data_IF_899675173174
#
_entry.id   IF_899675173174
#
_cell.length_a   1.000
_cell.length_b   1.000
_cell.length_c   1.000
_cell.angle_alpha   90.00
_cell.angle_beta   90.00
_cell.angle_gamma   90.00
#
_symmetry.space_group_name_H-M   'P 1'
#
loop_
_entity.id
_entity.type
_entity.pdbx_description
1 polymer ?
#
# COMPACT_ATOMS: atom_id res chain seq x y z
N UNK A 1 -15.34 17.24 19.32
CA UNK A 1 -14.23 18.11 18.85
C UNK A 1 -13.49 17.13 18.01
N UNK A 2 -13.97 17.09 16.72
CA UNK A 2 -13.35 15.38 15.84
C UNK A 2 -12.02 15.69 15.53
N UNK A 3 -11.10 15.77 15.78
CA UNK A 3 -9.45 16.30 15.66
C UNK A 3 -9.59 16.03 13.87
N UNK A 4 -9.80 16.96 12.91
CA UNK A 4 -9.46 16.69 11.64
C UNK A 4 -8.20 15.99 11.43
N UNK A 5 -7.76 14.90 10.54
CA UNK A 5 -6.43 14.60 10.23
C UNK A 5 -5.80 15.89 9.60
N UNK A 6 -4.36 16.04 10.09
CA UNK A 6 -3.67 17.12 9.58
C UNK A 6 -4.01 16.77 7.85
N UNK A 7 -3.67 18.04 6.92
CA UNK A 7 -3.84 17.55 5.53
C UNK A 7 -2.38 16.72 5.17
N UNK A 8 -1.30 17.67 5.67
CA UNK A 8 -0.34 17.06 5.50
C UNK A 8 0.54 15.32 5.70
N UNK A 9 -0.35 14.74 7.10
CA UNK A 9 -0.16 13.96 7.66
C UNK A 9 -1.06 12.62 6.92
N UNK A 10 -2.30 13.16 5.93
CA UNK A 10 -2.82 12.20 5.18
C UNK A 10 -1.99 12.43 3.70
N UNK A 11 -1.54 13.19 3.22
CA UNK A 11 -0.83 13.20 1.71
C UNK A 11 0.74 12.46 2.50
N UNK A 12 1.06 12.69 3.45
CA UNK A 12 2.60 11.40 3.55
C UNK A 12 2.79 10.27 3.51
N UNK A 13 1.35 9.98 4.62
CA UNK A 13 0.60 8.45 4.52
C UNK A 13 0.59 7.85 3.05
N UNK A 14 -0.20 8.88 2.40
CA UNK A 14 -0.41 7.97 1.00
C UNK A 14 0.65 8.38 0.01
N UNK A 15 1.67 8.87 0.36
CA UNK A 15 3.30 9.29 -0.64
C UNK A 15 4.15 7.75 -0.10
N UNK A 16 3.72 7.22 1.44
CA UNK A 16 4.80 5.96 2.28
C UNK A 16 3.81 4.68 1.39
N UNK A 17 2.52 4.58 1.21
CA UNK A 17 2.18 3.72 0.71
C UNK A 17 2.93 3.58 -1.28
N UNK A 18 2.69 4.94 -1.91
CA UNK A 18 3.44 4.74 -3.21
C UNK A 18 4.73 3.79 -2.89
N UNK A 19 5.80 4.68 -1.92
CA UNK A 19 7.17 4.07 -1.82
C UNK A 19 6.95 2.63 -1.94
N UNK A 20 5.62 2.13 -0.60
CA UNK A 20 5.85 0.74 -0.04
C UNK A 20 5.60 -0.25 -1.06
N UNK A 21 4.74 0.53 -1.98
CA UNK A 21 4.11 -0.52 -3.86
C UNK A 21 5.34 -0.68 -4.62
N UNK A 22 6.17 0.66 -4.28
CA UNK A 22 7.56 0.44 -5.43
C UNK A 22 8.49 -0.49 -5.08
N UNK A 23 8.68 -0.31 -3.39
CA UNK A 23 10.01 -1.29 -2.60
C UNK A 23 9.19 -2.97 -2.74
N UNK A 24 8.21 -3.34 -3.04
CA UNK A 24 7.19 -4.65 -2.49
C UNK A 24 7.73 -5.19 -4.35
N UNK A 25 7.01 -4.12 -5.19
CA UNK A 25 7.15 -4.51 -6.33
C UNK A 25 8.74 -4.83 -6.83
N UNK A 26 9.55 -4.01 -6.43
CA UNK A 26 10.86 -4.38 -6.80
C UNK A 26 11.50 -5.30 -5.94
N UNK A 27 11.42 -5.36 -5.05
CA UNK A 27 12.40 -6.09 -3.85
C UNK A 27 12.48 -7.49 -4.63
N UNK A 28 11.62 -8.28 -4.63
CA UNK A 28 11.64 -9.75 -5.21
C UNK A 28 12.33 -10.14 -6.39
N UNK A 29 12.83 -9.30 -7.06
CA UNK A 29 13.29 -8.86 -8.59
C UNK A 29 15.05 -9.15 -7.95
N UNK A 30 15.30 -7.98 -7.40
CA UNK A 30 16.53 -7.74 -6.80
C UNK A 30 17.24 -8.64 -5.69
N UNK A 31 16.51 -9.36 -4.92
CA UNK A 31 16.98 -10.34 -4.19
C UNK A 31 17.10 -12.04 -4.58
N UNK A 32 16.47 -11.93 -5.90
CA UNK A 32 16.32 -12.99 -6.87
C UNK A 32 15.38 -14.21 -5.95
N UNK A 33 13.90 -14.43 -6.01
CA UNK A 33 12.96 -15.04 -5.11
C UNK A 33 12.58 -15.75 -6.49
N UNK A 34 11.82 -17.00 -6.33
CA UNK A 34 10.74 -17.72 -7.02
C UNK A 34 9.76 -16.87 -7.63
N UNK A 35 9.78 -17.13 -9.36
CA UNK A 35 9.19 -16.89 -10.20
C UNK A 35 7.35 -16.40 -10.34
N UNK A 36 7.27 -17.61 -9.51
CA UNK A 36 5.75 -17.20 -9.25
C UNK A 36 5.19 -16.07 -8.17
N UNK A 37 6.09 -16.12 -6.95
CA UNK A 37 6.27 -15.41 -6.33
C UNK A 37 6.33 -13.97 -6.96
N UNK A 38 7.61 -14.02 -7.69
CA UNK A 38 7.90 -12.68 -7.99
C UNK A 38 6.71 -11.66 -9.05
N UNK A 39 6.31 -12.84 -9.94
CA UNK A 39 5.38 -12.39 -10.75
C UNK A 39 3.96 -11.80 -9.71
N UNK A 40 3.96 -12.88 -8.77
CA UNK A 40 2.29 -12.08 -7.76
C UNK A 40 2.90 -11.27 -7.49
N UNK A 41 3.73 -10.83 -6.67
CA UNK A 41 4.04 -9.63 -5.86
C UNK A 41 4.42 -8.21 -6.94
N UNK A 42 5.16 -8.79 -7.89
CA UNK A 42 5.30 -7.42 -8.99
C UNK A 42 4.12 -7.22 -9.66
N UNK A 43 3.30 -7.70 -10.15
CA UNK A 43 1.90 -7.45 -10.18
C UNK A 43 0.85 -6.52 -9.60
N UNK A 44 0.60 -7.31 -8.78
CA UNK A 44 0.18 -6.81 -6.92
C UNK A 44 0.59 -5.37 -6.84
N UNK A 45 2.13 -5.24 -6.73
CA UNK A 45 2.77 -4.02 -6.73
C UNK A 45 1.94 -2.93 -7.28
N UNK A 46 2.39 -3.24 -8.74
CA UNK A 46 2.29 -2.47 -9.86
C UNK A 46 0.68 -2.06 -9.83
N UNK A 47 -0.37 -3.02 -9.59
CA UNK A 47 -1.63 -2.28 -8.95
C UNK A 47 -1.78 -1.16 -8.16
N UNK A 48 -1.17 -1.58 -7.15
CA UNK A 48 -1.28 -0.69 -6.03
C UNK A 48 -0.13 0.79 -6.01
N UNK A 49 0.65 0.88 -6.94
CA UNK A 49 0.96 1.81 -7.49
C UNK A 49 0.32 2.46 -7.87
N UNK A 50 -1.13 2.22 -8.98
CA UNK A 50 -2.04 2.92 -9.97
C UNK A 50 -3.02 3.50 -8.70
N UNK A 51 -3.46 2.63 -7.87
CA UNK A 51 -3.97 3.11 -7.18
C UNK A 51 -3.94 4.34 -5.79
N UNK A 52 -2.55 3.98 -5.38
CA UNK A 52 -1.71 4.82 -4.21
C UNK A 52 -1.94 6.24 -4.93
N UNK A 53 -0.62 6.67 -6.18
CA UNK A 53 -0.68 7.75 -7.15
C UNK A 53 -1.85 7.87 -7.30
N UNK A 54 -2.77 7.41 -7.62
CA UNK A 54 -4.14 8.05 -7.73
C UNK A 54 -4.75 8.63 -7.30
N UNK A 55 -4.97 7.91 -5.18
CA UNK A 55 -5.11 8.57 -4.29
C UNK A 55 -4.15 9.82 -3.54
N UNK A 56 -3.29 9.62 -4.15
CA UNK A 56 -2.35 11.05 -3.49
C UNK A 56 -2.21 12.52 -4.56
N UNK A 57 -2.65 11.71 -6.01
CA UNK A 57 -3.20 13.05 -7.01
C UNK A 57 -4.66 13.78 -5.97
N UNK A 58 -5.54 12.68 -6.53
CA UNK A 58 -6.62 13.35 -5.47
C UNK A 58 -6.64 14.06 -4.26
N UNK A 59 -6.37 13.62 -3.33
CA UNK A 59 -6.07 13.81 -2.34
C UNK A 59 -4.97 15.48 -2.56
N UNK A 60 -4.08 15.33 -3.46
CA UNK A 60 -3.20 17.03 -3.21
C UNK A 60 -4.48 18.08 -4.06
N UNK A 61 -5.28 17.62 -4.77
CA UNK A 61 -6.07 18.23 -5.39
C UNK A 61 -7.21 18.90 -4.47
N UNK A 62 -7.84 17.48 -3.87
CA UNK A 62 -9.47 18.27 -3.19
C UNK A 62 -9.20 18.54 -2.04
N UNK A 63 -7.69 17.94 -1.38
CA UNK A 63 -7.81 17.58 0.32
C UNK A 63 -8.28 16.62 1.08
N UNK A 64 -9.46 16.17 0.30
CA UNK A 64 -9.97 14.81 0.42
C UNK A 64 -9.21 13.35 0.07
N UNK A 65 -9.06 12.62 1.24
CA UNK A 65 -8.89 10.97 0.40
C UNK A 65 -10.09 10.60 -0.37
N UNK A 66 -9.72 9.56 -1.40
CA UNK A 66 -10.58 8.52 -2.00
C UNK A 66 -10.90 7.58 -1.53
N UNK A 67 -12.12 7.09 -1.08
CA UNK A 67 -12.21 5.64 -0.59
C UNK A 67 -11.84 4.38 -1.12
N UNK A 68 -12.66 4.44 -2.72
CA UNK A 68 -12.31 3.36 -3.10
C UNK A 68 -10.04 2.75 -3.69
N UNK A 69 -9.68 4.10 -3.95
CA UNK A 69 -8.32 3.75 -4.44
C UNK A 69 -7.53 3.42 -2.89
N UNK A 70 -7.81 4.18 -1.49
CA UNK A 70 -7.82 3.89 -0.22
C UNK A 70 -7.35 2.41 -0.30
N UNK A 71 -8.81 2.11 0.06
CA UNK A 71 -9.61 0.73 0.55
C UNK A 71 -8.48 -0.66 -0.26
N UNK A 72 -8.44 -0.27 -1.55
CA UNK A 72 -7.77 -0.99 -2.32
C UNK A 72 -5.97 -1.18 -2.15
N UNK A 73 -5.85 0.18 -2.19
CA UNK A 73 -4.36 0.04 -1.25
C UNK A 73 -4.16 -0.77 -0.34
N UNK A 74 -4.71 -0.80 1.09
CA UNK A 74 -4.86 -1.24 2.27
C UNK A 74 -5.05 -2.86 1.51
N UNK A 75 -5.61 -3.48 0.97
CA UNK A 75 -6.08 -5.39 0.62
C UNK A 75 -4.84 -5.03 -0.21
N UNK A 76 -4.19 -4.53 -1.15
CA UNK A 76 -2.42 -4.69 -1.50
C UNK A 76 -1.68 -5.11 -0.33
N UNK A 77 -1.56 -4.17 0.55
CA UNK A 77 -0.72 -4.32 1.64
C UNK A 77 -1.30 -5.53 2.69
N UNK A 78 -2.47 -5.97 2.59
CA UNK A 78 -2.52 -7.14 3.05
C UNK A 78 -2.05 -8.63 2.79
N UNK A 79 -2.08 -8.42 1.35
CA UNK A 79 -1.40 -9.22 0.19
C UNK A 79 -0.04 -9.45 0.33
N UNK A 80 0.58 -8.36 0.79
CA UNK A 80 2.08 -8.85 0.65
C UNK A 80 2.55 -8.78 1.99
N UNK A 81 1.97 -8.89 2.91
CA UNK A 81 2.23 -9.67 4.47
C UNK A 81 1.73 -11.19 4.42
N UNK A 82 0.87 -11.51 3.61
CA UNK A 82 0.54 -12.72 3.40
C UNK A 82 0.78 -13.86 2.03
N UNK A 83 1.43 -13.26 0.72
CA UNK A 83 1.81 -13.87 -0.06
C UNK A 83 3.42 -14.70 0.49
N UNK A 84 4.24 -14.19 1.05
CA UNK A 84 5.47 -14.96 1.29
C UNK A 84 5.11 -16.19 2.21
N UNK A 85 3.91 -16.13 2.67
CA UNK A 85 3.52 -17.12 3.40
C UNK A 85 2.82 -18.82 2.56
N UNK A 86 2.31 -18.48 1.25
CA UNK A 86 1.64 -19.08 0.53
C UNK A 86 2.64 -19.44 -0.79
N UNK A 87 3.70 -19.23 -1.15
CA UNK A 87 4.44 -19.19 -2.04
C UNK A 87 6.20 -20.11 -1.67
N UNK A 88 6.31 -21.19 -1.74
CA UNK A 88 7.89 -21.69 -1.76
C UNK A 88 9.12 -21.25 -2.30
N UNK A 89 9.93 -21.14 -1.67
CA UNK A 89 11.03 -20.70 -2.07
C UNK A 89 11.04 -19.18 -2.14
N UNK A 90 10.77 -18.44 -1.19
CA UNK A 90 10.73 -16.96 -1.50
C UNK A 90 12.37 -16.49 -0.94
N UNK A 91 12.67 -17.01 0.24
CA UNK A 91 13.75 -16.27 0.65
C UNK A 91 13.96 -15.39 1.44
N UNK A 92 14.27 -15.24 3.03
CA UNK A 92 14.47 -14.29 3.88
C UNK A 92 14.39 -13.19 3.83
N UNK A 93 15.03 -12.07 2.85
CA UNK A 93 15.13 -10.91 2.46
C UNK A 93 13.75 -10.74 1.74
N UNK A 94 13.37 -11.18 0.41
CA UNK A 94 12.18 -11.69 0.27
C UNK A 94 10.79 -11.26 0.72
N UNK A 95 10.95 -12.47 1.69
CA UNK A 95 9.75 -12.59 3.04
C UNK A 95 9.46 -10.79 3.66
N UNK A 96 10.76 -10.73 4.39
CA UNK A 96 10.93 -10.08 5.17
C UNK A 96 10.45 -8.24 4.99
N UNK A 97 10.99 -8.38 3.97
CA UNK A 97 10.70 -6.74 2.83
C UNK A 97 9.28 -6.72 2.29
N UNK A 98 9.21 -7.83 1.91
CA UNK A 98 7.65 -7.77 1.19
C UNK A 98 6.98 -7.80 2.38
N UNK A 99 7.05 -8.49 3.43
CA UNK A 99 5.76 -8.33 4.76
C UNK A 99 5.65 -7.22 5.21
N UNK A 100 7.16 -6.67 5.15
CA UNK A 100 7.27 -4.86 6.12
C UNK A 100 6.70 -3.73 5.22
N UNK A 101 7.09 -4.40 3.52
CA UNK A 101 6.31 -3.07 3.00
C UNK A 101 4.69 -3.25 3.03
N UNK A 102 4.18 -4.85 2.99
CA UNK A 102 2.78 -4.79 2.98
C UNK A 102 2.38 -4.21 5.11
N UNK A 103 3.04 -4.03 5.94
CA UNK A 103 3.11 -3.39 7.19
C UNK A 103 2.19 -2.55 6.45
N UNK A 104 3.60 -1.67 6.39
CA UNK A 104 3.77 0.04 6.04
C UNK A 104 2.34 0.28 5.23
N UNK A 105 2.34 -0.74 3.84
CA UNK A 105 0.73 -0.03 3.15
C UNK A 105 -0.18 -0.47 3.74
N UNK A 106 -0.60 -1.37 4.66
CA UNK A 106 -1.75 -1.55 5.26
C UNK A 106 -1.71 -0.82 6.25
N UNK A 107 -0.87 -0.17 7.11
CA UNK A 107 -1.35 0.90 8.11
C UNK A 107 -1.50 2.24 7.50
N UNK A 108 -0.77 2.40 7.11
CA UNK A 108 -1.09 3.95 6.33
C UNK A 108 -2.24 3.94 5.36
N UNK A 109 -2.56 2.63 4.34
CA UNK A 109 -3.57 2.38 4.04
C UNK A 109 -4.90 2.65 4.81
N UNK A 110 -4.77 2.13 5.79
CA UNK A 110 -6.38 1.75 6.86
C UNK A 110 -6.16 3.06 7.66
N UNK A 111 -5.56 4.20 7.65
CA UNK A 111 -5.57 5.69 8.06
C UNK A 111 -6.06 6.18 6.89
N UNK A 112 -5.56 6.31 6.09
CA UNK A 112 -6.30 7.23 4.25
C UNK A 112 -7.65 6.52 4.24
N UNK A 113 -8.44 5.01 4.82
CA UNK A 113 -9.17 4.62 4.50
C UNK A 113 -10.60 5.02 5.53
N UNK A 114 -10.09 4.85 6.91
CA UNK A 114 -10.74 5.52 8.07
C UNK A 114 -10.85 6.98 7.90
N UNK A 115 -9.81 8.00 7.35
CA UNK A 115 -10.24 9.28 7.56
C UNK A 115 -10.90 9.41 6.43
N UNK A 116 -11.21 8.85 5.21
CA UNK A 116 -12.27 9.09 4.12
C UNK A 116 -13.73 8.56 4.15
N UNK A 117 -13.84 7.73 5.18
CA UNK A 117 -15.30 7.32 6.12
C UNK A 117 -15.64 8.06 7.17
N UNK A 118 -14.61 9.10 7.55
CA UNK A 118 -14.94 10.41 8.46
C UNK A 118 -15.49 10.97 8.10
N UNK A 119 -15.33 11.45 6.83
CA UNK A 119 -15.34 12.69 6.73
C UNK A 119 -16.38 12.98 5.35
N UNK A 120 -17.16 10.86 5.01
CA UNK A 120 -18.33 11.14 4.58
C UNK A 120 -19.16 12.00 4.95
N UNK A 121 -20.77 12.08 3.98
CA UNK A 121 -21.37 13.06 4.18
C UNK A 121 -22.53 11.52 5.17
N UNK A 122 -22.78 12.13 6.50
CA UNK A 122 -23.73 11.43 7.25
C UNK A 122 -25.28 11.22 6.57
#
# INVERSE_FOLDING_TARGET
MSEQPAPQFLVASAAVCVLGCLVGALLPIVVGSSAAFTGSVTSSGLLGLVFTVRNLQLLRVTGEPSLPPAVLTTIFGGWFMLAPLLYTDVGFLATAGTQLAGTVISTFGLYVTVAGLADGPA
#
